data_IF_238648914071
#
_entry.id   IF_238648914071
#
_cell.length_a   1.000
_cell.length_b   1.000
_cell.length_c   1.000
_cell.angle_alpha   90.00
_cell.angle_beta   90.00
_cell.angle_gamma   90.00
#
_symmetry.space_group_name_H-M   'P 1'
#
loop_
_entity.id
_entity.type
_entity.pdbx_description
1 polymer ?
#
# COMPACT_ATOMS: atom_id res chain seq x y z
N UNK A 1 66.12 -11.89 40.26
CA UNK A 1 65.04 -11.51 39.64
C UNK A 1 64.29 -10.91 38.84
N UNK A 2 64.26 -10.61 37.61
CA UNK A 2 64.04 -9.64 36.45
C UNK A 2 62.76 -10.21 36.00
N UNK A 3 62.14 -9.60 36.42
CA UNK A 3 60.63 -10.10 36.04
C UNK A 3 60.10 -9.48 34.07
N UNK A 4 60.50 -9.90 33.23
CA UNK A 4 60.11 -9.70 31.90
C UNK A 4 59.10 -8.85 31.15
N UNK A 5 58.68 -7.59 31.65
CA UNK A 5 57.50 -6.19 32.07
C UNK A 5 56.99 -5.73 30.47
N UNK A 6 58.66 -6.19 29.62
CA UNK A 6 58.40 -6.06 27.87
C UNK A 6 57.79 -7.09 27.16
N UNK A 7 56.77 -8.39 27.66
CA UNK A 7 56.89 -9.58 27.48
C UNK A 7 55.33 -9.23 27.73
N UNK A 8 54.65 -8.74 28.86
CA UNK A 8 53.62 -8.42 29.47
C UNK A 8 52.99 -7.22 28.54
N UNK A 9 53.58 -6.49 28.13
CA UNK A 9 52.89 -5.27 27.40
C UNK A 9 52.54 -5.86 26.13
N UNK A 10 53.29 -6.25 25.19
CA UNK A 10 52.97 -6.97 23.93
C UNK A 10 51.91 -8.03 24.13
N UNK A 11 51.90 -8.51 24.89
CA UNK A 11 50.79 -9.64 25.33
C UNK A 11 49.01 -9.03 25.74
N UNK A 12 49.02 -7.58 26.26
CA UNK A 12 47.87 -6.80 26.68
C UNK A 12 47.72 -6.31 25.23
N UNK A 13 48.70 -5.51 24.89
CA UNK A 13 48.52 -5.10 23.38
C UNK A 13 47.90 -5.57 22.35
N UNK A 14 48.21 -7.07 22.32
CA UNK A 14 47.54 -8.12 21.14
C UNK A 14 46.07 -8.18 21.45
N UNK A 15 45.74 -8.82 22.95
CA UNK A 15 44.41 -8.73 23.04
C UNK A 15 43.50 -7.31 22.91
N UNK A 16 44.17 -6.02 23.55
CA UNK A 16 43.19 -4.91 22.78
C UNK A 16 42.83 -4.45 21.36
N UNK A 17 44.23 -4.70 20.68
CA UNK A 17 43.98 -5.01 19.69
C UNK A 17 43.56 -5.70 18.63
N UNK A 18 43.27 -7.16 19.35
CA UNK A 18 42.15 -7.94 18.50
C UNK A 18 40.88 -7.64 18.80
N UNK A 19 40.82 -6.85 20.43
CA UNK A 19 38.98 -6.26 20.16
C UNK A 19 38.96 -5.52 19.46
N UNK A 20 39.73 -4.24 19.39
CA UNK A 20 39.41 -2.87 18.54
C UNK A 20 39.28 -3.75 17.05
N UNK A 21 39.71 -4.74 16.21
CA UNK A 21 39.36 -5.05 15.26
C UNK A 21 38.22 -5.97 15.39
N UNK A 22 37.87 -6.73 15.99
CA UNK A 22 36.23 -7.48 16.22
C UNK A 22 35.46 -6.46 16.11
N UNK A 23 35.64 -5.22 17.65
CA UNK A 23 34.56 -4.20 17.59
C UNK A 23 34.37 -3.61 15.86
N UNK A 24 35.37 -3.68 14.81
CA UNK A 24 35.59 -2.74 13.84
C UNK A 24 35.02 -3.39 13.07
N UNK A 25 34.98 -4.59 12.91
CA UNK A 25 34.73 -5.71 11.96
C UNK A 25 33.14 -5.33 12.34
N UNK A 26 32.54 -5.20 12.94
CA UNK A 26 31.41 -5.61 13.61
C UNK A 26 30.68 -4.23 13.27
N UNK A 27 31.27 -3.34 14.12
CA UNK A 27 30.61 -1.88 12.82
C UNK A 27 30.59 -1.85 11.44
N UNK A 28 31.46 -2.56 10.89
CA UNK A 28 31.56 -1.76 9.84
C UNK A 28 30.44 -2.68 9.00
N UNK A 29 30.23 -4.04 9.80
CA UNK A 29 29.30 -4.95 9.04
C UNK A 29 27.67 -4.50 9.62
N UNK A 30 27.39 -3.61 10.54
CA UNK A 30 26.41 -3.25 10.85
C UNK A 30 26.07 -2.12 10.21
N UNK A 31 26.79 -1.10 9.60
CA UNK A 31 26.61 -0.02 9.00
C UNK A 31 25.99 -0.66 7.69
N UNK A 32 26.92 -1.47 6.80
CA UNK A 32 26.91 -1.97 5.31
C UNK A 32 25.25 -2.74 5.37
N UNK A 33 25.32 -3.42 6.48
CA UNK A 33 23.52 -3.91 6.76
C UNK A 33 22.39 -3.14 6.64
N UNK A 34 22.79 -1.85 7.86
CA UNK A 34 21.83 -1.01 7.85
C UNK A 34 21.65 -0.03 6.66
N UNK A 35 22.61 0.57 5.84
CA UNK A 35 22.05 1.25 4.48
C UNK A 35 21.74 0.64 3.67
N UNK A 36 21.78 -1.14 3.82
CA UNK A 36 21.26 -2.03 2.63
C UNK A 36 19.72 -2.62 3.07
N UNK A 37 19.41 -2.05 4.53
CA UNK A 37 18.05 -2.27 4.91
C UNK A 37 17.21 -1.13 4.16
N UNK A 38 17.70 0.38 5.00
CA UNK A 38 17.37 1.08 4.74
C UNK A 38 16.89 1.35 2.85
N UNK A 39 17.43 0.83 2.17
CA UNK A 39 17.41 0.99 0.68
C UNK A 39 16.36 -0.05 0.18
N UNK A 40 16.23 -1.27 0.87
CA UNK A 40 15.50 -2.01 0.50
C UNK A 40 14.67 -1.19 1.02
N UNK A 41 13.84 -0.93 2.21
CA UNK A 41 12.69 -0.68 2.85
C UNK A 41 12.59 0.60 1.82
N UNK A 42 13.14 1.92 1.65
CA UNK A 42 12.75 2.69 0.94
C UNK A 42 12.14 2.19 -0.73
N UNK A 43 12.87 1.18 -1.43
CA UNK A 43 12.17 0.76 -2.12
C UNK A 43 10.76 0.24 -2.65
N UNK A 44 10.45 -0.58 -1.04
CA UNK A 44 9.51 -1.45 -1.06
C UNK A 44 8.18 -0.25 -0.35
N UNK A 45 8.65 0.71 0.14
CA UNK A 45 7.63 1.87 0.03
C UNK A 45 6.85 2.92 -0.73
N UNK A 46 8.04 2.77 -1.70
CA UNK A 46 8.03 3.43 -3.16
C UNK A 46 6.72 2.14 -4.14
N UNK A 47 7.09 0.92 -3.62
CA UNK A 47 6.37 0.01 -4.96
C UNK A 47 4.71 0.26 -4.17
N UNK A 48 4.97 0.10 -3.40
CA UNK A 48 3.85 0.43 -2.08
C UNK A 48 2.78 1.71 -2.08
N UNK A 49 3.42 2.61 -2.41
CA UNK A 49 3.21 3.65 -3.04
C UNK A 49 2.47 3.59 -4.23
N UNK A 50 3.34 3.27 -5.09
CA UNK A 50 2.61 3.07 -6.71
C UNK A 50 1.67 2.54 -6.71
N UNK A 51 1.47 1.13 -5.71
CA UNK A 51 0.38 0.27 -6.01
C UNK A 51 -0.85 0.82 -5.19
N UNK A 52 -0.85 1.77 -4.34
CA UNK A 52 -2.07 2.31 -3.82
C UNK A 52 -2.63 3.55 -4.75
N UNK A 53 -1.05 4.50 -5.33
CA UNK A 53 -1.94 5.21 -6.41
C UNK A 53 -2.78 4.34 -7.57
N UNK A 54 -2.16 3.61 -8.34
CA UNK A 54 -2.57 2.97 -9.51
C UNK A 54 -4.05 2.05 -8.83
N UNK A 55 -4.40 1.77 -7.44
CA UNK A 55 -5.77 1.52 -7.17
C UNK A 55 -6.44 2.75 -7.09
N UNK A 56 -5.77 3.96 -6.33
CA UNK A 56 -6.96 5.10 -6.48
C UNK A 56 -7.27 5.57 -7.82
N UNK A 57 -6.70 5.94 -8.83
CA UNK A 57 -6.43 5.63 -10.12
C UNK A 57 -7.65 5.10 -10.93
N UNK A 58 -7.34 3.89 -11.11
CA UNK A 58 -8.46 2.43 -11.34
C UNK A 58 -9.97 3.18 -11.04
N UNK A 59 -10.07 3.25 -9.37
CA UNK A 59 -10.98 3.54 -8.36
C UNK A 59 -11.82 4.59 -9.19
N UNK A 60 -11.14 5.84 -9.39
CA UNK A 60 -11.54 6.95 -10.29
C UNK A 60 -11.95 6.84 -11.72
N UNK A 61 -11.25 6.36 -12.14
CA UNK A 61 -11.71 5.40 -13.75
C UNK A 61 -12.87 4.74 -14.12
N UNK A 62 -13.03 4.09 -13.28
CA UNK A 62 -14.41 3.51 -13.32
C UNK A 62 -15.80 4.07 -12.66
N UNK A 63 -15.51 5.23 -11.69
CA UNK A 63 -16.66 5.94 -11.30
C UNK A 63 -16.59 6.97 -12.32
N UNK A 64 -16.08 7.18 -12.87
CA UNK A 64 -16.06 8.44 -13.98
C UNK A 64 -16.48 7.45 -15.57
N UNK A 65 -16.33 6.16 -15.25
CA UNK A 65 -17.09 5.37 -16.68
C UNK A 65 -18.36 5.19 -16.27
N UNK A 66 -18.90 4.83 -14.79
CA UNK A 66 -20.16 4.53 -14.57
C UNK A 66 -20.99 6.04 -14.06
N UNK A 67 -20.61 7.04 -14.51
CA UNK A 67 -21.07 8.23 -14.71
C UNK A 67 -21.73 8.34 -15.71
N UNK A 68 -21.71 7.47 -16.93
CA UNK A 68 -22.61 7.87 -17.50
C UNK A 68 -23.65 6.82 -17.52
N UNK A 69 -24.79 7.30 -17.61
CA UNK A 69 -25.97 5.97 -17.41
C UNK A 69 -26.13 4.94 -18.45
N UNK A 70 -25.67 5.31 -19.61
CA UNK A 70 -25.83 4.28 -20.49
C UNK A 70 -24.60 2.99 -20.21
N UNK A 71 -23.36 3.26 -19.57
CA UNK A 71 -22.44 2.32 -19.08
C UNK A 71 -23.42 1.76 -18.12
N UNK A 72 -23.68 2.49 -16.92
CA UNK A 72 -24.62 1.92 -15.88
C UNK A 72 -25.88 0.41 -16.39
N UNK A 73 -26.50 1.53 -17.56
CA UNK A 73 -27.49 0.27 -17.79
C UNK A 73 -27.22 -1.30 -18.50
N UNK A 74 -25.67 -0.61 -19.72
CA UNK A 74 -25.71 -1.87 -19.82
C UNK A 74 -25.01 -2.99 -19.13
N UNK A 75 -24.03 -2.42 -18.19
CA UNK A 75 -23.61 -3.15 -16.81
C UNK A 75 -25.00 -3.86 -16.40
N UNK A 76 -25.83 -3.34 -16.15
CA UNK A 76 -27.17 -4.17 -15.19
C UNK A 76 -27.94 -5.15 -16.22
N UNK A 77 -27.88 -4.80 -17.71
CA UNK A 77 -28.25 -5.59 -18.58
C UNK A 77 -27.77 -7.43 -18.22
N UNK A 78 -26.13 -7.37 -18.09
CA UNK A 78 -25.40 -8.37 -17.90
C UNK A 78 -25.10 -8.69 -17.03
N UNK A 79 -25.24 -7.91 -15.55
CA UNK A 79 -25.52 -8.44 -14.30
C UNK A 79 -27.02 -9.37 -14.11
N UNK A 80 -26.76 -10.39 -13.05
CA UNK A 80 -27.90 -11.51 -12.71
C UNK A 80 -28.21 -11.23 -11.07
N UNK A 81 -29.45 -10.37 -11.59
CA UNK A 81 -29.95 -9.74 -10.01
C UNK A 81 -31.01 -10.46 -9.55
N UNK A 82 -31.10 -11.98 -9.59
CA UNK A 82 -31.60 -12.87 -8.89
C UNK A 82 -30.77 -13.35 -8.07
N UNK A 83 -29.56 -13.70 -8.18
CA UNK A 83 -28.30 -13.94 -7.59
C UNK A 83 -27.72 -13.44 -6.67
N UNK A 84 -27.16 -13.97 -5.46
CA UNK A 84 -26.81 -13.19 -4.33
C UNK A 84 -25.72 -12.41 -5.47
N UNK A 85 -25.03 -11.46 -4.74
CA UNK A 85 -23.91 -10.46 -5.25
C UNK A 85 -22.63 -11.32 -5.61
N UNK A 86 -22.21 -12.30 -4.83
CA UNK A 86 -21.08 -12.90 -4.65
C UNK A 86 -20.69 -13.85 -6.02
N UNK A 87 -22.34 -14.40 -5.96
CA UNK A 87 -22.42 -15.57 -7.43
C UNK A 87 -22.61 -14.92 -8.47
N UNK A 88 -23.02 -13.84 -8.70
CA UNK A 88 -22.79 -12.80 -9.69
C UNK A 88 -21.55 -12.27 -10.72
N UNK A 89 -20.94 -13.22 -11.31
CA UNK A 89 -19.45 -12.84 -11.50
C UNK A 89 -19.10 -11.57 -12.00
N UNK A 90 -20.46 -11.06 -13.08
CA UNK A 90 -19.67 -9.82 -13.85
C UNK A 90 -20.45 -8.50 -12.62
N UNK A 91 -21.37 -8.69 -11.83
CA UNK A 91 -20.95 -7.50 -10.67
C UNK A 91 -19.81 -7.51 -10.00
N UNK A 92 -19.07 -8.88 -9.56
CA UNK A 92 -18.05 -8.91 -8.91
C UNK A 92 -16.97 -8.57 -9.32
N UNK A 93 -17.21 -8.60 -10.87
CA UNK A 93 -16.18 -7.83 -11.40
C UNK A 93 -15.97 -6.41 -11.62
N UNK A 94 -16.83 -6.11 -11.62
CA UNK A 94 -16.81 -4.66 -11.32
C UNK A 94 -16.39 -3.88 -10.03
N UNK A 95 -16.88 -4.51 -9.17
CA UNK A 95 -16.75 -4.05 -7.91
C UNK A 95 -15.29 -4.56 -7.33
N UNK A 96 -14.19 -5.63 -7.99
CA UNK A 96 -12.86 -6.23 -7.68
C UNK A 96 -12.09 -5.41 -8.61
N UNK A 97 -12.13 -4.71 -9.64
CA UNK A 97 -11.45 -4.71 -10.80
C UNK A 97 -9.92 -3.56 -10.29
N UNK A 98 -10.67 -2.84 -9.57
CA UNK A 98 -9.65 -1.67 -9.00
C UNK A 98 -8.62 -2.19 -7.75
N UNK A 99 -9.54 -3.24 -7.33
CA UNK A 99 -8.07 -4.32 -5.92
C UNK A 99 -7.58 -5.49 -6.57
N UNK A 100 -7.31 -5.94 -8.01
CA UNK A 100 -6.57 -6.87 -8.71
C UNK A 100 -5.58 -6.88 -7.86
N UNK A 101 -4.71 -6.20 -7.17
CA UNK A 101 -3.63 -5.92 -6.22
C UNK A 101 -3.94 -5.85 -4.26
N UNK A 102 -5.13 -6.53 -4.44
CA UNK A 102 -5.44 -6.11 -2.71
C UNK A 102 -4.39 -7.04 -1.63
N UNK A 103 -3.68 -8.29 -2.33
CA UNK A 103 -3.14 -9.20 -2.00
C UNK A 103 -1.58 -8.94 -1.29
N UNK A 104 -1.22 -7.71 -2.20
CA UNK A 104 0.32 -6.82 -2.24
C UNK A 104 -0.36 -5.59 -0.94
N UNK A 105 -1.08 -4.92 -1.24
CA UNK A 105 -1.16 -3.86 -0.34
C UNK A 105 -1.39 -4.55 1.20
N UNK A 106 -2.42 -5.96 1.66
CA UNK A 106 -2.42 -6.64 2.34
C UNK A 106 -0.61 -6.83 2.98
N UNK A 107 -0.37 -7.11 2.23
CA UNK A 107 1.22 -7.93 2.46
C UNK A 107 1.91 -6.68 2.77
N UNK A 108 1.96 -5.25 2.49
CA UNK A 108 2.63 -4.31 2.40
C UNK A 108 2.38 -3.96 3.34
N UNK A 109 0.57 -3.53 4.73
CA UNK A 109 0.14 -3.24 6.00
C UNK A 109 1.19 -4.49 6.65
N UNK A 110 0.89 -5.71 6.19
CA UNK A 110 1.07 -6.59 7.77
C UNK A 110 2.52 -6.49 7.74
N UNK A 111 4.07 -5.69 6.76
CA UNK A 111 4.95 -5.73 6.98
C UNK A 111 5.42 -4.34 7.29
N UNK A 112 4.75 -3.62 7.48
CA UNK A 112 4.76 -1.99 8.39
C UNK A 112 5.02 -1.02 6.79
N UNK A 113 5.14 -1.83 5.77
CA UNK A 113 5.12 -0.98 4.83
C UNK A 113 4.50 0.30 4.89
N UNK A 114 3.41 0.31 4.75
CA UNK A 114 1.96 1.37 4.93
C UNK A 114 1.55 1.28 6.08
N UNK A 115 1.29 2.57 6.07
CA UNK A 115 0.61 3.01 8.01
C UNK A 115 -0.50 2.84 8.21
N UNK A 116 -0.98 1.86 9.18
CA UNK A 116 -2.09 2.02 9.72
C UNK A 116 -2.76 2.70 8.95
N UNK A 117 -3.15 4.01 9.14
CA UNK A 117 -3.67 5.17 8.40
C UNK A 117 -3.86 5.11 6.74
N UNK A 118 -3.05 4.81 6.51
CA UNK A 118 -2.93 4.24 5.00
C UNK A 118 -3.75 3.17 4.87
N UNK A 119 -3.61 2.61 5.42
CA UNK A 119 -4.32 1.00 5.17
C UNK A 119 -5.57 1.11 5.82
N UNK A 120 -6.14 2.06 6.64
CA UNK A 120 -7.40 2.51 6.98
C UNK A 120 -7.91 3.48 5.91
N UNK A 121 -7.50 4.46 5.19
CA UNK A 121 -8.09 4.99 4.12
C UNK A 121 -8.32 4.24 2.98
N UNK A 122 -7.59 3.45 2.98
CA UNK A 122 -7.57 2.01 1.59
C UNK A 122 -8.77 1.67 1.71
N UNK A 123 -8.70 0.89 3.03
CA UNK A 123 -10.28 0.01 3.02
C UNK A 123 -11.34 1.03 2.87
N UNK A 124 -11.56 2.14 3.66
CA UNK A 124 -12.53 2.99 3.52
C UNK A 124 -12.73 2.87 2.00
N UNK A 125 -11.82 3.35 1.01
CA UNK A 125 -12.02 3.72 -0.36
C UNK A 125 -12.68 2.65 -1.01
N UNK A 126 -12.41 1.23 -0.49
CA UNK A 126 -12.73 0.31 -1.48
C UNK A 126 -14.17 -0.22 -0.96
N UNK A 127 -14.50 -0.26 0.59
CA UNK A 127 -15.88 -0.23 0.65
C UNK A 127 -16.86 0.85 -0.02
N UNK A 128 -16.30 1.88 0.16
CA UNK A 128 -17.51 3.14 -0.46
C UNK A 128 -17.28 2.92 -1.96
N UNK A 129 -16.32 2.50 -2.82
CA UNK A 129 -16.06 2.81 -4.17
C UNK A 129 -17.18 1.32 -4.75
N UNK A 130 -17.21 0.24 -3.70
CA UNK A 130 -17.86 -0.72 -3.97
C UNK A 130 -19.86 -0.50 -3.72
N UNK A 131 -19.99 0.61 -2.97
CA UNK A 131 -21.14 0.48 -2.47
C UNK A 131 -21.52 1.69 -3.56
N UNK A 132 -21.19 2.15 -4.20
CA UNK A 132 -21.06 2.99 -5.14
C UNK A 132 -21.25 2.80 -6.56
N UNK A 133 -20.30 1.78 -7.57
CA UNK A 133 -20.66 1.25 -8.52
C UNK A 133 -21.86 -0.11 -7.94
N UNK A 134 -22.30 -0.55 -7.38
CA UNK A 134 -23.27 -1.02 -6.78
C UNK A 134 -24.95 -0.47 -6.99
N UNK A 135 -24.48 0.69 -6.42
CA UNK A 135 -25.97 1.37 -6.80
C UNK A 135 -25.96 1.97 -8.31
N UNK A 136 -25.18 2.66 -8.52
CA UNK A 136 -24.75 2.96 -9.79
C UNK A 136 -25.41 1.98 -11.14
N UNK A 137 -25.27 0.75 -10.84
CA UNK A 137 -25.66 -0.66 -10.95
C UNK A 137 -27.29 -0.96 -10.99
N UNK A 138 -27.55 -1.59 -10.20
CA UNK A 138 -29.03 -1.74 -9.54
C UNK A 138 -29.43 -0.73 -9.91
N UNK A 139 -29.76 0.88 -9.24
CA UNK A 139 -30.61 1.82 -9.64
C UNK A 139 -30.37 2.44 -10.98
N UNK A 140 -29.76 1.84 -11.65
CA UNK A 140 -29.66 2.66 -13.16
C UNK A 140 -30.37 3.41 -13.96
N UNK A 141 -32.10 3.20 -13.18
CA UNK A 141 -33.12 3.77 -13.84
C UNK A 141 -33.54 4.79 -12.90
N UNK A 142 -33.06 4.87 -11.97
CA UNK A 142 -33.23 5.57 -10.58
C UNK A 142 -32.29 6.45 -10.53
N UNK A 143 -32.60 7.71 -11.57
CA UNK A 143 -31.43 8.98 -10.84
C UNK A 143 -31.15 9.59 -9.77
N UNK A 144 -32.12 9.55 -8.58
CA UNK A 144 -31.93 10.38 -7.09
C UNK A 144 -30.71 9.26 -6.20
N UNK A 145 -31.06 7.72 -6.63
CA UNK A 145 -29.66 7.28 -5.61
C UNK A 145 -28.82 7.33 -6.66
N UNK A 146 -28.39 7.57 -7.64
CA UNK A 146 -27.38 7.60 -8.56
C UNK A 146 -26.29 8.55 -8.04
N UNK A 147 -27.05 9.67 -7.34
CA UNK A 147 -25.51 10.66 -7.31
C UNK A 147 -25.02 10.77 -6.07
N UNK A 148 -25.51 9.81 -4.93
CA UNK A 148 -25.13 9.83 -3.68
C UNK A 148 -23.43 10.14 -3.14
N UNK A 149 -22.84 10.72 -2.93
CA UNK A 149 -21.61 10.32 -3.13
C UNK A 149 -20.55 10.58 -3.34
N UNK A 150 -20.95 10.43 -4.81
CA UNK A 150 -20.15 10.80 -6.10
C UNK A 150 -18.88 11.35 -5.54
N UNK A 151 -19.27 13.00 -5.40
CA UNK A 151 -17.92 14.14 -5.17
C UNK A 151 -17.48 13.75 -3.66
N UNK A 152 -17.62 13.03 -2.99
CA UNK A 152 -17.41 13.36 -1.66
C UNK A 152 -16.39 12.03 -1.34
N UNK A 153 -16.46 10.64 -2.62
CA UNK A 153 -15.73 9.66 -2.95
C UNK A 153 -14.48 9.93 -3.33
N UNK A 154 -14.84 10.84 -4.65
CA UNK A 154 -13.98 11.33 -5.31
C UNK A 154 -12.87 12.29 -4.56
N UNK A 155 -13.37 13.10 -3.92
CA UNK A 155 -13.03 14.36 -3.17
C UNK A 155 -11.62 13.81 -2.26
N UNK A 156 -12.51 12.73 -1.80
CA UNK A 156 -11.55 11.37 -0.47
C UNK A 156 -10.60 10.58 -1.46
N UNK A 157 -10.77 10.33 -2.32
CA UNK A 157 -9.68 9.67 -3.03
C UNK A 157 -8.49 10.80 -3.55
N UNK A 158 -8.89 11.74 -4.23
CA UNK A 158 -7.81 12.77 -4.21
C UNK A 158 -7.32 13.01 -2.96
N UNK A 159 -8.07 13.50 -2.40
CA UNK A 159 -6.93 14.12 -0.65
C UNK A 159 -6.30 12.34 -0.43
N UNK A 160 -5.97 11.60 -0.71
CA UNK A 160 -5.36 10.44 -0.01
C UNK A 160 -4.31 10.03 -0.96
N UNK A 161 -4.37 10.57 -2.51
CA UNK A 161 -3.11 10.28 -3.66
C UNK A 161 -2.64 11.42 -3.21
N UNK A 162 -2.94 12.75 -2.79
CA UNK A 162 -2.14 13.90 -2.36
C UNK A 162 -1.21 14.20 -1.32
N UNK A 163 -1.44 12.80 -0.36
CA UNK A 163 -0.88 12.60 1.10
C UNK A 163 -0.39 11.52 1.15
N UNK A 164 -0.41 10.60 -0.45
CA UNK A 164 1.00 9.57 -0.48
C UNK A 164 2.43 10.57 -1.48
N UNK A 165 1.60 11.57 -1.86
CA UNK A 165 3.01 12.12 -3.02
C UNK A 165 3.74 13.34 -1.91
N UNK A 166 3.01 14.03 -1.20
CA UNK A 166 3.61 14.90 -0.07
C UNK A 166 4.78 14.02 0.44
N UNK A 167 4.44 12.57 0.54
CA UNK A 167 5.58 11.90 1.92
C UNK A 167 7.17 11.72 1.13
N UNK A 168 6.74 11.96 -0.29
CA UNK A 168 8.01 11.54 -1.36
C UNK A 168 9.39 12.51 -1.40
N UNK A 169 9.09 13.34 -0.67
CA UNK A 169 9.69 14.50 -0.54
C UNK A 169 10.69 15.32 0.93
N UNK A 170 10.71 14.09 2.05
CA UNK A 170 11.24 14.27 2.64
C UNK A 170 12.67 12.70 3.38
#
# INVERSE_FOLDING_TARGET
MGINVFALNWNVASIVIGNIIIIGLFLSTYFLFDKRNIAKENNQREIAVLTLQLVYDTCREMIDLFSNDATAENAAKKCDFNKLEFQDPIMQQYLNIPFDNHADIVGFAKSGVITAKEYGSYLKIRKNYKSHIRMKIAFFDCKDFSCYKKKELISYIQNEQKGLKSKKEV
#
